data_IF_370353578459
#
_entry.id   IF_370353578459
#
_cell.length_a   1.000
_cell.length_b   1.000
_cell.length_c   1.000
_cell.angle_alpha   90.00
_cell.angle_beta   90.00
_cell.angle_gamma   90.00
#
_symmetry.space_group_name_H-M   'P 1'
#
loop_
_entity.id
_entity.type
_entity.pdbx_description
1 polymer ?
#
# COMPACT_ATOMS: atom_id res chain seq x y z
N UNK A 1 -4.80 -17.17 0.24
CA UNK A 1 -5.43 -17.25 1.45
C UNK A 1 -6.00 -16.03 1.78
N UNK A 2 -7.55 -16.03 2.20
CA UNK A 2 -8.78 -14.69 1.71
C UNK A 2 -8.48 -14.68 3.42
N UNK A 3 -8.08 -13.00 3.51
CA UNK A 3 -8.77 -12.78 4.77
C UNK A 3 -9.60 -11.33 4.64
N UNK A 4 -10.62 -11.85 5.19
CA UNK A 4 -11.88 -10.99 5.39
C UNK A 4 -11.68 -10.03 6.44
N UNK A 5 -10.69 -9.51 7.46
CA UNK A 5 -10.82 -9.18 7.70
C UNK A 5 -9.50 -8.26 7.53
N UNK A 6 -9.58 -6.34 6.92
CA UNK A 6 -8.78 -5.94 6.30
C UNK A 6 -7.24 -5.42 7.08
N UNK A 7 -7.65 -5.23 8.75
CA UNK A 7 -6.62 -5.54 9.28
C UNK A 7 -5.57 -6.76 9.72
N UNK A 8 -5.89 -7.85 9.37
CA UNK A 8 -5.53 -9.13 9.65
C UNK A 8 -4.68 -9.03 7.97
N UNK A 9 -5.23 -8.39 7.07
CA UNK A 9 -4.90 -8.57 5.73
C UNK A 9 -3.85 -7.66 5.74
N UNK A 10 -3.87 -5.83 6.33
CA UNK A 10 -2.75 -5.12 5.97
C UNK A 10 -1.76 -5.66 7.02
N UNK A 11 -1.85 -6.45 8.09
CA UNK A 11 -0.93 -6.52 8.78
C UNK A 11 0.24 -8.06 8.42
N UNK A 12 -0.48 -8.64 7.65
CA UNK A 12 -0.49 -9.93 6.87
C UNK A 12 0.36 -9.42 5.34
N UNK A 13 0.32 -8.22 4.77
CA UNK A 13 1.09 -7.66 3.66
C UNK A 13 2.19 -6.87 4.26
N UNK A 14 2.11 -5.87 5.20
CA UNK A 14 2.82 -4.68 5.86
C UNK A 14 3.84 -5.26 6.73
N UNK A 15 3.25 -6.18 7.66
CA UNK A 15 3.70 -6.15 8.90
C UNK A 15 5.66 -6.47 9.40
N UNK A 16 5.80 -6.75 7.98
CA UNK A 16 7.28 -6.76 8.38
C UNK A 16 8.37 -5.81 7.80
N UNK A 17 7.67 -4.77 6.81
CA UNK A 17 8.13 -3.92 6.01
C UNK A 17 9.07 -3.08 6.75
N UNK A 18 10.39 -2.81 5.90
CA UNK A 18 11.79 -2.59 6.93
C UNK A 18 12.25 -0.81 6.73
N UNK A 19 11.23 -0.08 7.44
CA UNK A 19 11.00 1.50 6.90
C UNK A 19 11.65 2.45 8.15
N UNK A 20 13.22 1.51 8.51
CA UNK A 20 13.65 2.31 9.48
C UNK A 20 13.52 2.78 11.05
N UNK A 21 11.92 2.53 10.87
CA UNK A 21 11.50 2.82 12.39
C UNK A 21 10.08 2.10 12.46
N UNK A 22 10.02 1.07 13.59
CA UNK A 22 8.82 0.03 14.01
C UNK A 22 7.55 1.07 14.18
N UNK A 23 7.27 2.42 14.35
CA UNK A 23 6.27 2.95 14.29
C UNK A 23 5.88 3.76 12.60
N UNK A 24 6.80 3.10 11.83
CA UNK A 24 6.62 3.60 10.24
C UNK A 24 5.64 2.65 9.99
N UNK A 25 6.13 1.36 10.14
CA UNK A 25 5.52 -0.12 9.47
C UNK A 25 4.49 0.08 10.05
N UNK A 26 3.97 0.10 11.29
CA UNK A 26 3.00 0.14 12.23
C UNK A 26 1.45 1.05 11.79
N UNK A 27 2.04 2.52 11.04
CA UNK A 27 1.36 3.58 10.45
C UNK A 27 0.98 2.84 9.07
N UNK A 28 2.51 2.05 8.56
CA UNK A 28 1.57 1.53 7.26
C UNK A 28 0.28 0.84 7.26
N UNK A 29 0.76 -0.11 8.51
CA UNK A 29 -0.47 -1.14 8.51
C UNK A 29 -1.95 -0.55 8.57
N UNK A 30 -1.57 0.15 9.52
CA UNK A 30 -3.42 1.06 9.82
C UNK A 30 -3.79 2.08 8.57
N UNK A 31 -2.86 2.73 7.68
CA UNK A 31 -3.45 3.19 6.57
C UNK A 31 -3.92 2.32 5.56
N UNK A 32 -2.98 1.06 5.43
CA UNK A 32 -3.76 0.13 4.53
C UNK A 32 -4.87 -0.59 5.06
N UNK A 33 -5.28 -1.08 6.31
CA UNK A 33 -6.33 -1.46 7.01
C UNK A 33 -7.46 -0.46 6.54
N UNK A 34 -7.28 1.05 6.80
CA UNK A 34 -8.08 2.30 6.85
C UNK A 34 -8.99 2.28 5.26
N UNK A 35 -8.15 2.25 4.28
CA UNK A 35 -7.86 2.17 3.00
C UNK A 35 -9.15 0.89 2.58
N UNK A 36 -8.17 -0.42 2.78
CA UNK A 36 -9.15 -1.57 2.32
C UNK A 36 -10.89 -2.00 2.86
N UNK A 37 -10.61 -1.28 4.40
CA UNK A 37 -12.04 -1.52 4.76
C UNK A 37 -13.10 -0.25 4.17
N UNK A 38 -12.50 1.05 3.59
CA UNK A 38 -13.17 1.45 2.89
C UNK A 38 -12.85 2.06 1.73
N UNK A 39 -13.01 1.05 1.00
CA UNK A 39 -12.41 0.70 -0.86
C UNK A 39 -13.32 2.07 -1.19
N UNK A 40 -11.97 2.56 -2.14
CA UNK A 40 -12.66 4.13 -3.27
C UNK A 40 -13.26 5.25 -2.37
N UNK A 41 -12.89 5.28 -1.26
CA UNK A 41 -12.75 6.27 -0.55
C UNK A 41 -11.70 7.44 -0.26
N UNK A 42 -11.68 8.88 -0.11
CA UNK A 42 -10.59 9.14 0.19
C UNK A 42 -9.69 8.78 1.59
N UNK A 43 -8.80 9.56 1.35
CA UNK A 43 -7.75 8.79 2.59
C UNK A 43 -8.22 9.58 4.06
N UNK A 44 -8.92 10.54 4.06
CA UNK A 44 -9.79 11.46 4.98
C UNK A 44 -10.70 10.82 5.57
N UNK A 45 -11.43 10.05 4.22
CA UNK A 45 -12.90 9.50 4.92
C UNK A 45 -12.31 8.25 4.88
N UNK A 46 -11.37 7.66 4.65
CA UNK A 46 -11.50 6.05 5.14
C UNK A 46 -10.69 6.19 6.68
N UNK A 47 -9.98 7.21 7.37
CA UNK A 47 -9.25 6.93 8.16
C UNK A 47 -10.37 7.50 9.39
N UNK A 48 -10.29 6.55 10.58
CA UNK A 48 -10.95 7.14 11.87
C UNK A 48 -11.17 8.48 12.53
N UNK A 49 -10.08 8.96 12.71
CA UNK A 49 -9.49 10.21 13.22
C UNK A 49 -8.86 11.51 12.77
N UNK A 50 -8.49 12.54 13.65
CA UNK A 50 -7.83 13.71 12.85
C UNK A 50 -6.23 13.07 13.23
N UNK A 51 -5.89 12.75 13.58
CA UNK A 51 -4.78 12.12 14.20
C UNK A 51 -3.79 11.39 13.56
N UNK A 52 -4.99 10.36 12.95
CA UNK A 52 -4.86 9.10 11.78
C UNK A 52 -4.53 10.11 10.41
N UNK A 53 -5.51 10.98 10.02
CA UNK A 53 -5.49 11.71 8.87
C UNK A 53 -4.22 12.45 8.88
N UNK A 54 -3.61 12.80 9.69
CA UNK A 54 -2.38 13.43 9.74
C UNK A 54 -0.98 12.58 9.58
N UNK A 55 -1.06 11.28 10.42
CA UNK A 55 -0.37 10.64 10.35
C UNK A 55 -0.36 9.51 8.92
N UNK A 56 -1.61 9.64 8.36
CA UNK A 56 -1.31 9.38 7.01
C UNK A 56 -0.84 10.09 6.09
N UNK A 57 -1.00 11.79 5.95
CA UNK A 57 -0.62 12.84 4.90
C UNK A 57 0.94 12.67 5.53
N UNK A 58 1.72 12.30 6.61
CA UNK A 58 3.12 12.88 7.22
C UNK A 58 3.97 11.77 6.79
N UNK A 59 3.27 10.40 6.84
CA UNK A 59 4.01 9.36 5.87
C UNK A 59 4.50 9.33 4.65
N UNK A 60 3.31 9.77 3.92
CA UNK A 60 3.39 9.80 2.39
C UNK A 60 4.84 10.36 1.91
N UNK A 61 5.31 11.54 2.85
CA UNK A 61 6.53 12.54 2.80
C UNK A 61 7.93 12.10 3.12
N UNK A 62 7.85 11.08 4.22
CA UNK A 62 9.05 10.22 4.84
C UNK A 62 10.06 9.21 4.08
N UNK A 63 9.05 8.31 3.32
CA UNK A 63 9.03 7.23 2.97
C UNK A 63 9.55 6.88 1.47
N UNK A 64 10.75 6.00 1.12
CA UNK A 64 10.84 5.61 -0.37
C UNK A 64 10.05 4.68 -0.62
N UNK A 65 8.78 4.58 -1.47
CA UNK A 65 7.76 4.10 -1.99
C UNK A 65 7.76 2.81 -2.37
N UNK A 66 9.01 2.65 -2.64
CA UNK A 66 9.80 0.74 -3.05
C UNK A 66 9.71 0.22 -1.85
N UNK A 67 10.11 0.70 -0.13
CA UNK A 67 9.64 0.09 0.73
C UNK A 67 8.55 -0.65 1.24
N UNK A 68 8.11 0.45 0.67
CA UNK A 68 6.26 -0.30 0.98
C UNK A 68 5.76 -1.31 0.26
N UNK A 69 6.27 -1.02 -1.24
CA UNK A 69 6.17 -1.95 -2.20
C UNK A 69 6.47 -3.65 -1.65
N UNK A 70 7.96 -3.52 -1.48
CA UNK A 70 8.71 -4.68 -1.17
C UNK A 70 7.89 -5.60 -0.47
N UNK A 71 7.51 -5.40 0.83
CA UNK A 71 6.76 -6.56 1.82
C UNK A 71 5.65 -7.06 0.83
N UNK A 72 5.02 -6.89 0.14
CA UNK A 72 3.75 -6.79 -0.98
C UNK A 72 4.49 -8.18 -1.55
N UNK A 73 5.61 -8.04 -2.43
CA UNK A 73 6.13 -8.58 -3.55
C UNK A 73 7.08 -10.10 -2.89
N UNK A 74 7.42 -9.80 -1.44
CA UNK A 74 7.97 -10.91 -0.41
C UNK A 74 6.93 -11.68 -0.17
N UNK A 75 5.66 -11.38 0.24
CA UNK A 75 4.33 -11.92 0.52
C UNK A 75 4.16 -12.81 -0.72
N UNK A 76 3.98 -12.34 -1.65
CA UNK A 76 3.68 -12.67 -2.93
C UNK A 76 4.39 -13.80 -3.31
N UNK A 77 5.48 -13.77 -3.06
CA UNK A 77 6.64 -15.08 -3.22
C UNK A 77 6.66 -15.94 -2.28
N UNK A 78 6.55 -15.69 -1.23
CA UNK A 78 6.11 -16.84 -0.17
C UNK A 78 4.59 -17.75 -0.34
N UNK A 79 4.10 -17.14 -0.33
CA UNK A 79 2.87 -17.65 -1.24
C UNK A 79 3.35 -18.73 -2.63
N UNK A 80 3.69 -17.96 -3.70
CA UNK A 80 4.19 -18.65 -4.66
C UNK A 80 5.12 -19.90 -4.59
N UNK A 81 6.22 -19.76 -3.87
CA UNK A 81 6.69 -20.85 -3.25
C UNK A 81 6.17 -22.78 -2.38
N UNK A 82 4.81 -22.11 -2.37
CA UNK A 82 3.71 -23.24 -1.80
C UNK A 82 2.87 -23.98 -2.87
N UNK A 83 2.99 -23.30 -4.06
CA UNK A 83 2.05 -23.69 -5.66
C UNK A 83 2.76 -24.56 -6.38
N UNK A 84 2.43 -26.05 -6.65
CA UNK A 84 3.10 -26.17 -7.45
C UNK A 84 3.03 -25.83 -9.21
N UNK A 85 2.01 -24.91 -9.29
CA UNK A 85 2.20 -24.36 -10.34
C UNK A 85 1.35 -23.18 -10.19
N UNK A 86 2.39 -21.79 -11.11
CA UNK A 86 1.88 -20.54 -11.45
C UNK A 86 1.64 -19.88 -12.51
N UNK A 87 0.84 -19.05 -12.73
CA UNK A 87 0.71 -18.30 -13.69
C UNK A 87 0.80 -16.59 -13.39
N UNK A 88 2.20 -16.35 -14.26
CA UNK A 88 2.43 -15.09 -14.38
C UNK A 88 2.08 -14.43 -15.14
N UNK A 89 0.78 -13.62 -14.96
CA UNK A 89 -0.09 -12.60 -15.45
C UNK A 89 0.44 -11.63 -15.71
N UNK A 90 1.17 -10.75 -17.11
CA UNK A 90 1.56 -9.58 -17.18
C UNK A 90 1.52 -8.66 -18.20
N UNK A 91 0.93 -7.39 -17.71
CA UNK A 91 0.76 -6.20 -18.59
C UNK A 91 0.81 -4.86 -18.45
N UNK A 92 0.69 -3.87 -19.23
CA UNK A 92 1.48 -2.51 -18.74
C UNK A 92 0.05 -1.23 -18.80
N UNK A 93 -0.10 -0.88 -18.17
CA UNK A 93 -1.14 0.43 -17.75
C UNK A 93 -0.60 1.53 -17.49
N UNK A 94 -1.25 2.71 -16.99
CA UNK A 94 -0.69 3.76 -17.08
C UNK A 94 -1.33 4.68 -15.92
N UNK A 95 -1.06 5.14 -14.89
CA UNK A 95 -1.39 6.40 -14.31
C UNK A 95 -1.76 7.70 -14.67
N UNK A 96 -2.94 8.28 -15.05
CA UNK A 96 -3.57 9.85 -15.84
C UNK A 96 -3.69 10.38 -14.94
N UNK A 97 -3.01 11.87 -14.40
CA UNK A 97 -3.79 13.16 -13.98
C UNK A 97 -3.95 14.19 -14.47
N UNK A 98 -4.56 15.30 -14.09
CA UNK A 98 -4.86 16.27 -14.82
C UNK A 98 -4.38 17.77 -13.51
N UNK A 99 -4.18 17.60 -12.79
CA UNK A 99 -3.88 18.22 -11.72
C UNK A 99 -2.20 18.83 -11.85
N UNK A 100 -2.18 20.43 -11.28
CA UNK A 100 -0.63 20.88 -11.27
C UNK A 100 0.49 19.62 -11.19
N UNK A 101 0.51 18.83 -10.86
CA UNK A 101 1.81 17.82 -10.57
C UNK A 101 1.74 16.97 -12.10
N UNK A 102 0.80 17.58 -12.89
CA UNK A 102 1.09 16.52 -14.01
C UNK A 102 2.39 17.31 -15.01
N UNK A 103 2.52 18.26 -14.96
CA UNK A 103 4.16 18.65 -15.81
C UNK A 103 5.20 18.15 -14.78
N UNK A 104 5.18 17.50 -13.87
CA UNK A 104 5.98 16.56 -13.37
C UNK A 104 5.85 15.23 -13.41
N UNK A 105 5.11 14.67 -14.31
CA UNK A 105 4.98 13.74 -14.89
C UNK A 105 5.20 12.99 -16.48
N UNK A 106 5.95 12.01 -16.52
CA UNK A 106 5.66 10.98 -17.84
C UNK A 106 4.61 11.40 -19.07
N UNK A 107 5.00 11.75 -20.00
CA UNK A 107 3.84 11.74 -21.14
C UNK A 107 3.18 10.63 -21.18
N UNK A 108 1.79 10.38 -21.06
CA UNK A 108 0.86 9.26 -21.43
C UNK A 108 0.85 9.16 -22.99
N UNK A 109 1.02 8.19 -23.60
CA UNK A 109 0.70 7.90 -24.65
C UNK A 109 -0.52 7.29 -24.98
#
# INVERSE_FOLDING_TARGET
MFNEDAALWANFIFGKAQLGDPRRTQRVVHIASDLASNVGSSLVKASADPASIEGAYRHNHMILQEKIALPGFQRTDEIVKQRPLVLAIQDTTGLSFRHSVCTELGSVN
#
